data_IF_658801071784
#
_entry.id   IF_658801071784
#
_cell.length_a   1.000
_cell.length_b   1.000
_cell.length_c   1.000
_cell.angle_alpha   90.00
_cell.angle_beta   90.00
_cell.angle_gamma   90.00
#
_symmetry.space_group_name_H-M   'P 1'
#
loop_
_entity.id
_entity.type
_entity.pdbx_description
1 polymer ?
#
# COMPACT_ATOMS: atom_id res chain seq x y z
N UNK A 1 -13.36 10.67 -16.92
CA UNK A 1 -14.10 11.92 -16.84
C UNK A 1 -15.01 11.51 -18.15
N UNK A 2 -16.91 11.60 -18.09
CA UNK A 2 -17.52 11.21 -18.75
C UNK A 2 -16.92 11.79 -20.53
N UNK A 3 -16.46 12.24 -21.01
CA UNK A 3 -15.93 13.09 -21.72
C UNK A 3 -14.94 11.95 -22.72
N UNK A 4 -14.47 11.49 -21.96
CA UNK A 4 -13.27 10.60 -22.27
C UNK A 4 -13.48 8.99 -21.74
N UNK A 5 -15.32 8.89 -21.53
CA UNK A 5 -15.43 7.49 -21.42
C UNK A 5 -15.07 6.72 -22.79
N UNK A 6 -14.32 5.43 -22.84
CA UNK A 6 -14.67 4.56 -24.26
C UNK A 6 -13.05 5.03 -24.92
N UNK A 7 -12.21 6.28 -24.46
CA UNK A 7 -11.08 6.38 -24.84
C UNK A 7 -9.79 5.89 -24.15
N UNK A 8 -8.44 5.90 -24.56
CA UNK A 8 -7.28 5.49 -23.79
C UNK A 8 -7.32 6.70 -22.67
N UNK A 9 -7.33 8.13 -22.93
CA UNK A 9 -6.81 8.73 -22.27
C UNK A 9 -8.72 8.93 -20.66
N UNK A 10 -9.44 8.15 -21.10
CA UNK A 10 -10.66 8.07 -19.66
C UNK A 10 -9.79 7.07 -18.52
N UNK A 11 -9.15 6.24 -19.20
CA UNK A 11 -8.34 4.96 -18.31
C UNK A 11 -7.28 5.60 -17.34
N UNK A 12 -7.06 4.79 -15.98
CA UNK A 12 -5.89 5.41 -15.13
C UNK A 12 -4.81 5.80 -15.59
N UNK A 13 -3.86 6.45 -15.34
CA UNK A 13 -2.70 6.86 -15.39
C UNK A 13 -1.14 5.91 -15.30
N UNK A 14 -1.89 5.00 -15.14
CA UNK A 14 -1.40 3.46 -14.45
C UNK A 14 -1.12 3.17 -13.55
N UNK A 15 -0.34 2.24 -13.53
CA UNK A 15 -0.94 1.12 -12.03
C UNK A 15 -0.61 1.33 -10.80
N UNK A 16 0.64 2.50 -10.81
CA UNK A 16 1.24 3.50 -9.66
C UNK A 16 -0.40 3.79 -8.98
N UNK A 17 -0.72 4.98 -9.78
CA UNK A 17 -1.80 5.72 -9.90
C UNK A 17 -3.28 5.02 -9.51
N UNK A 18 -3.49 4.07 -10.13
CA UNK A 18 -4.41 2.99 -9.80
C UNK A 18 -4.42 2.53 -8.38
N UNK A 19 -3.11 2.09 -7.87
CA UNK A 19 -2.65 1.26 -6.81
C UNK A 19 -2.93 2.24 -5.53
N UNK A 20 -2.84 3.69 -5.96
CA UNK A 20 -2.65 4.64 -4.97
C UNK A 20 -3.75 4.98 -4.29
N UNK A 21 -5.12 4.88 -5.17
CA UNK A 21 -6.48 4.80 -4.33
C UNK A 21 -6.56 4.04 -3.88
N UNK A 22 -6.59 2.39 -3.94
CA UNK A 22 -7.00 1.67 -2.82
C UNK A 22 -5.93 1.72 -1.61
N UNK A 23 -4.85 2.07 -1.84
CA UNK A 23 -3.99 1.97 -0.30
C UNK A 23 -4.31 3.48 0.53
N UNK A 24 -5.09 4.52 -0.34
CA UNK A 24 -5.03 5.75 0.37
C UNK A 24 -6.72 5.27 1.84
N UNK A 25 -7.36 4.54 0.67
CA UNK A 25 -8.43 3.81 1.50
C UNK A 25 -8.15 2.90 2.57
N UNK A 26 -8.22 1.94 2.74
CA UNK A 26 -6.97 0.75 3.08
C UNK A 26 -6.15 1.17 4.15
N UNK A 27 -5.18 1.91 4.01
CA UNK A 27 -4.23 2.22 5.04
C UNK A 27 -4.35 3.71 5.56
N UNK A 28 -4.45 5.04 5.02
CA UNK A 28 -4.50 6.08 5.79
C UNK A 28 -6.26 6.17 6.34
N UNK A 29 -7.04 5.99 5.57
CA UNK A 29 -8.47 5.92 6.10
C UNK A 29 -8.56 4.45 7.10
N UNK A 30 -9.02 3.26 6.08
CA UNK A 30 -9.52 2.05 7.12
C UNK A 30 -9.02 1.30 8.12
N UNK A 31 -7.41 1.80 8.36
CA UNK A 31 -6.44 1.29 9.50
C UNK A 31 -6.39 2.75 10.65
N UNK A 32 -7.16 3.61 10.27
CA UNK A 32 -6.90 4.87 10.99
C UNK A 32 -8.16 4.57 12.71
N UNK A 33 -7.56 5.75 13.38
CA UNK A 33 -8.05 5.85 14.84
C UNK A 33 -9.56 5.91 14.59
N UNK A 34 -9.79 7.14 13.75
CA UNK A 34 -10.81 8.43 13.80
C UNK A 34 -11.76 7.19 12.91
N UNK A 35 -11.29 6.57 12.15
CA UNK A 35 -12.20 5.28 11.23
C UNK A 35 -12.98 4.05 11.92
N UNK A 36 -11.96 3.65 12.81
CA UNK A 36 -12.50 2.79 14.22
C UNK A 36 -13.66 3.78 15.28
N UNK A 37 -12.83 4.31 15.81
CA UNK A 37 -14.13 5.18 16.68
C UNK A 37 -15.38 5.56 15.92
N UNK A 38 -15.60 5.62 15.01
CA UNK A 38 -17.10 5.94 14.02
C UNK A 38 -16.98 4.50 13.87
N UNK A 39 -16.70 3.15 13.16
CA UNK A 39 -16.92 1.73 12.70
C UNK A 39 -17.52 0.90 13.83
N UNK A 40 -16.61 0.81 14.81
CA UNK A 40 -16.09 -0.46 15.81
C UNK A 40 -17.60 -0.78 16.02
N UNK A 41 -18.53 0.61 16.74
CA UNK A 41 -19.79 0.08 17.18
C UNK A 41 -20.77 -0.82 16.21
N UNK A 42 -20.76 -0.74 14.71
CA UNK A 42 -21.48 -1.29 14.08
C UNK A 42 -20.45 -2.60 13.54
N UNK A 43 -19.58 -2.94 13.76
CA UNK A 43 -18.51 -3.93 13.56
C UNK A 43 -18.90 -5.04 14.69
N UNK A 44 -19.18 -4.27 15.84
CA UNK A 44 -19.70 -5.13 16.95
C UNK A 44 -20.71 -5.83 16.54
N UNK A 45 -21.69 -5.17 16.75
CA UNK A 45 -23.15 -5.29 16.54
C UNK A 45 -22.81 -6.61 15.16
N UNK A 46 -22.59 -6.82 14.23
CA UNK A 46 -22.28 -7.86 13.16
C UNK A 46 -21.52 -9.10 13.69
N UNK A 47 -20.11 -8.72 14.23
CA UNK A 47 -19.45 -9.95 15.39
C UNK A 47 -19.95 -10.10 17.00
N UNK A 48 -20.70 -9.89 17.25
CA UNK A 48 -20.21 -9.66 18.35
C UNK A 48 -20.59 -10.59 19.31
N UNK A 49 -20.46 -12.37 19.18
CA UNK A 49 -19.86 -13.41 19.57
C UNK A 49 -18.04 -13.07 19.63
N UNK A 50 -17.82 -13.50 18.47
CA UNK A 50 -16.29 -13.50 18.38
C UNK A 50 -15.00 -12.02 18.87
N UNK A 51 -15.97 -10.84 19.11
CA UNK A 51 -15.63 -10.05 19.91
C UNK A 51 -16.12 -9.72 21.07
N UNK A 52 -16.29 -10.29 21.98
CA UNK A 52 -17.18 -10.23 23.34
C UNK A 52 -16.02 -9.67 24.13
N UNK A 53 -14.86 -10.55 24.40
CA UNK A 53 -13.91 -10.34 25.15
C UNK A 53 -12.71 -9.68 24.73
N UNK A 54 -13.03 -8.99 23.31
CA UNK A 54 -12.00 -7.91 22.76
C UNK A 54 -11.99 -6.74 22.90
N UNK A 55 -11.16 -5.60 23.66
CA UNK A 55 -11.62 -4.90 23.91
C UNK A 55 -11.22 -3.86 22.21
N UNK A 56 -11.14 -2.72 22.50
CA UNK A 56 -11.52 -2.01 21.63
C UNK A 56 -9.28 -1.42 21.16
N UNK A 57 -9.11 -1.24 22.16
CA UNK A 57 -7.74 -1.37 21.94
C UNK A 57 -6.87 -2.12 21.55
N UNK A 58 -7.50 -3.71 21.99
CA UNK A 58 -6.62 -4.87 21.40
C UNK A 58 -7.20 -4.99 19.58
N UNK A 59 -8.60 -4.78 19.01
CA UNK A 59 -9.21 -4.79 17.96
C UNK A 59 -8.19 -3.45 17.28
N UNK A 60 -8.34 -2.59 17.75
CA UNK A 60 -7.30 -1.29 17.08
C UNK A 60 -5.75 -2.34 16.62
N UNK A 61 -5.36 -2.48 17.97
CA UNK A 61 -4.00 -3.41 17.84
C UNK A 61 -3.56 -4.33 17.02
N UNK A 62 -4.77 -5.16 16.83
CA UNK A 62 -4.73 -6.15 16.02
C UNK A 62 -4.70 -5.65 14.27
N UNK A 63 -5.76 -5.20 14.07
CA UNK A 63 -6.16 -4.51 12.79
C UNK A 63 -4.55 -3.44 12.34
N UNK A 64 -3.93 -2.80 13.45
CA UNK A 64 -2.47 -2.30 12.58
C UNK A 64 -1.22 -3.22 13.05
N UNK A 65 -1.49 -4.62 13.75
CA UNK A 65 -0.34 -5.71 13.81
C UNK A 65 0.95 -5.44 12.89
N UNK A 66 2.21 -5.06 13.17
CA UNK A 66 3.01 -5.23 12.39
C UNK A 66 3.99 -6.69 12.87
N UNK A 67 3.38 -7.35 11.64
CA UNK A 67 4.77 -9.32 11.71
C UNK A 67 5.11 -9.22 10.68
N UNK A 68 6.19 -10.39 10.75
CA UNK A 68 6.69 -10.69 9.58
C UNK A 68 6.17 -11.83 9.31
N UNK A 69 5.90 -11.73 7.69
CA UNK A 69 5.42 -12.67 6.80
C UNK A 69 6.07 -12.95 5.74
N UNK A 70 6.17 -14.83 5.18
CA UNK A 70 6.75 -14.77 3.92
C UNK A 70 5.81 -14.44 2.96
N UNK A 71 4.38 -14.35 3.67
CA UNK A 71 3.59 -13.72 1.71
C UNK A 71 3.52 -12.68 2.00
N UNK A 72 3.66 -11.80 0.47
CA UNK A 72 3.17 -10.85 0.31
C UNK A 72 2.02 -9.80 0.36
N UNK A 73 0.71 -11.14 0.15
CA UNK A 73 -0.62 -10.18 0.28
C UNK A 73 -0.84 -10.30 1.13
N UNK A 74 -0.24 -11.00 2.49
CA UNK A 74 -0.65 -11.14 3.87
C UNK A 74 0.38 -9.90 5.15
N UNK A 75 1.31 -9.16 3.94
CA UNK A 75 2.02 -8.38 5.05
C UNK A 75 1.17 -7.13 5.42
N UNK A 76 1.57 -6.83 6.47
CA UNK A 76 1.42 -5.54 7.13
C UNK A 76 2.13 -4.18 6.07
N UNK A 77 1.31 -3.01 6.34
CA UNK A 77 1.63 -1.62 5.61
C UNK A 77 3.07 -1.24 6.10
N UNK A 78 3.89 -1.77 7.25
CA UNK A 78 5.18 -1.44 7.46
C UNK A 78 6.24 -2.39 6.17
N UNK A 79 5.97 -3.62 6.13
CA UNK A 79 6.43 -4.62 5.51
C UNK A 79 6.23 -5.15 4.38
N UNK A 80 5.33 -4.60 3.91
CA UNK A 80 4.99 -4.76 2.53
C UNK A 80 5.51 -4.33 1.29
N UNK A 81 6.01 -3.14 1.50
CA UNK A 81 7.38 -1.72 0.35
C UNK A 81 8.52 -3.05 0.77
N UNK A 82 9.03 -3.90 1.57
CA UNK A 82 10.10 -4.36 1.41
C UNK A 82 9.98 -6.19 0.79
N UNK A 83 8.66 -6.26 0.71
CA UNK A 83 7.90 -7.41 -0.23
C UNK A 83 8.05 -7.20 -1.59
N UNK A 84 8.25 -6.19 -2.24
CA UNK A 84 8.10 -5.24 -3.51
C UNK A 84 9.37 -4.79 -4.02
N UNK A 85 10.27 -4.51 -3.05
CA UNK A 85 11.80 -4.86 -3.30
C UNK A 85 12.62 -5.83 -3.44
N UNK A 86 12.13 -6.47 -2.99
CA UNK A 86 12.82 -8.27 -3.04
C UNK A 86 12.70 -8.53 -4.26
N UNK A 87 11.73 -8.71 -4.65
CA UNK A 87 10.87 -8.81 -6.30
C UNK A 87 11.66 -7.77 -7.24
N UNK A 88 11.58 -6.56 -7.16
CA UNK A 88 11.99 -5.81 -8.07
C UNK A 88 13.73 -6.02 -8.52
N UNK A 89 14.36 -5.99 -6.92
CA UNK A 89 15.96 -6.41 -7.42
C UNK A 89 16.53 -7.75 -7.90
N UNK A 90 15.14 -8.79 -7.53
CA UNK A 90 15.78 -9.91 -8.55
C UNK A 90 15.53 -10.04 -9.81
N UNK A 91 14.30 -9.38 -10.41
CA UNK A 91 14.12 -9.15 -11.45
C UNK A 91 14.55 -8.36 -12.07
N UNK A 92 15.72 -7.19 -11.63
CA UNK A 92 16.35 -6.62 -12.13
C UNK A 92 17.90 -7.14 -12.31
N UNK A 93 18.05 -8.60 -11.28
CA UNK A 93 19.47 -9.55 -11.40
C UNK A 93 19.40 -9.97 -12.46
N UNK A 94 18.19 -10.55 -12.50
CA UNK A 94 17.60 -11.41 -13.71
C UNK A 94 17.68 -11.16 -15.16
N UNK A 95 16.91 -9.55 -15.76
CA UNK A 95 17.03 -9.31 -16.35
C UNK A 95 18.67 -8.51 -16.99
N UNK A 96 19.42 -8.25 -16.28
CA UNK A 96 20.78 -7.83 -16.10
C UNK A 96 21.67 -9.36 -16.48
N UNK A 97 21.37 -10.44 -16.51
CA UNK A 97 22.15 -11.80 -16.58
C UNK A 97 23.18 -11.66 -15.10
N UNK A 98 22.96 -11.00 -14.19
CA UNK A 98 23.42 -11.66 -12.80
C UNK A 98 23.25 -12.68 -12.24
N UNK A 99 21.67 -13.15 -12.39
CA UNK A 99 20.90 -13.91 -11.60
C UNK A 99 20.73 -15.07 -12.83
N UNK A 100 20.78 -16.27 -12.99
CA UNK A 100 19.93 -17.15 -13.60
C UNK A 100 18.74 -17.54 -12.89
N UNK A 101 17.74 -18.36 -13.99
CA UNK A 101 16.62 -18.73 -13.52
C UNK A 101 16.52 -19.65 -12.46
N UNK A 102 17.31 -21.17 -12.59
CA UNK A 102 17.80 -22.37 -11.35
C UNK A 102 18.13 -21.48 -10.28
N UNK A 103 18.78 -20.50 -9.96
CA UNK A 103 19.21 -19.95 -8.51
C UNK A 103 18.15 -18.63 -7.93
N UNK A 104 17.24 -18.54 -8.45
CA UNK A 104 16.07 -17.67 -8.39
C UNK A 104 15.60 -18.06 -6.43
N UNK A 105 15.51 -19.14 -6.41
CA UNK A 105 14.94 -19.71 -5.32
C UNK A 105 15.61 -19.27 -4.06
N UNK A 106 17.03 -19.93 -4.15
CA UNK A 106 18.35 -18.89 -3.05
C UNK A 106 18.71 -17.83 -3.27
N UNK A 107 18.39 -16.90 -4.45
CA UNK A 107 18.69 -15.92 -4.21
C UNK A 107 17.48 -15.18 -3.59
N UNK A 108 16.07 -15.61 -3.87
CA UNK A 108 15.25 -15.35 -2.68
C UNK A 108 15.33 -15.17 -1.59
N UNK A 109 15.23 -16.65 -0.91
CA UNK A 109 15.72 -16.80 0.72
C UNK A 109 16.82 -16.06 1.49
N UNK A 110 18.04 -15.63 0.62
CA UNK A 110 18.83 -14.48 1.18
C UNK A 110 18.49 -13.17 1.02
N UNK A 111 17.62 -12.94 0.18
CA UNK A 111 17.23 -11.50 0.26
C UNK A 111 15.70 -11.59 1.50
N UNK A 112 15.02 -12.29 1.48
CA UNK A 112 14.20 -12.59 2.66
C UNK A 112 14.38 -12.31 3.46
N UNK A 113 15.64 -13.01 3.81
CA UNK A 113 16.45 -13.03 5.17
C UNK A 113 17.15 -11.92 5.26
N UNK A 114 17.31 -10.90 4.46
CA UNK A 114 17.93 -9.58 4.76
C UNK A 114 17.32 -8.95 4.67
N UNK A 115 16.15 -8.51 3.93
CA UNK A 115 15.16 -7.59 4.51
C UNK A 115 14.00 -7.44 5.11
N UNK A 116 13.63 -8.90 5.43
CA UNK A 116 12.48 -9.22 6.75
C UNK A 116 12.68 -10.20 7.50
N UNK A 117 14.35 -10.37 7.49
CA UNK A 117 14.59 -10.88 8.43
C UNK A 117 13.94 -12.63 8.92
N UNK A 118 13.44 -13.29 7.85
CA UNK A 118 12.79 -14.72 7.55
C UNK A 118 12.98 -15.32 6.46
N UNK A 119 13.39 -16.94 6.74
CA UNK A 119 13.39 -17.30 5.25
C UNK A 119 11.97 -18.32 5.14
N UNK A 120 11.58 -18.16 3.92
CA UNK A 120 10.22 -19.10 3.42
C UNK A 120 10.81 -20.52 3.58
N UNK A 121 10.01 -21.44 3.70
CA UNK A 121 9.96 -22.88 4.23
C UNK A 121 9.74 -23.97 3.18
N UNK A 122 8.96 -23.05 2.18
CA UNK A 122 8.78 -23.73 0.17
C UNK A 122 9.04 -22.81 -0.41
N UNK A 123 9.06 -23.18 -1.65
CA UNK A 123 8.77 -22.30 -2.73
C UNK A 123 7.48 -21.70 -3.10
N UNK A 124 6.19 -22.20 -2.46
CA UNK A 124 4.97 -21.34 -2.53
C UNK A 124 4.78 -20.46 -1.57
N UNK A 125 5.76 -20.55 -0.35
CA UNK A 125 5.54 -18.97 0.66
C UNK A 125 7.33 -18.43 -0.01
N UNK A 126 7.76 -18.83 -0.97
CA UNK A 126 9.11 -18.13 -1.48
C UNK A 126 8.55 -17.47 -3.51
N UNK A 127 9.41 -18.08 -3.78
CA UNK A 127 9.67 -17.40 -5.26
C UNK A 127 8.02 -17.95 -6.60
N UNK A 128 7.57 -18.97 -5.77
CA UNK A 128 5.81 -19.22 -6.40
C UNK A 128 4.95 -18.66 -6.01
N UNK A 129 4.64 -17.70 -4.74
CA UNK A 129 3.87 -17.09 -4.19
C UNK A 129 2.87 -16.50 -4.82
N UNK A 130 3.47 -15.62 -5.77
CA UNK A 130 2.80 -14.81 -6.94
C UNK A 130 3.21 -15.32 -7.82
N UNK A 131 1.66 -14.79 -8.63
CA UNK A 131 1.44 -15.28 -10.19
C UNK A 131 1.64 -14.52 -11.13
N UNK A 132 2.71 -12.98 -11.38
CA UNK A 132 3.25 -12.17 -11.87
C UNK A 132 3.95 -12.55 -13.34
N UNK A 133 5.31 -13.30 -12.74
CA UNK A 133 6.02 -13.81 -13.37
C UNK A 133 5.89 -14.96 -14.11
N UNK A 134 5.05 -15.89 -14.07
CA UNK A 134 4.61 -17.06 -14.51
C UNK A 134 3.42 -16.33 -15.20
N UNK A 135 2.90 -15.29 -15.09
CA UNK A 135 2.20 -14.64 -16.53
C UNK A 135 2.61 -13.85 -17.26
N UNK A 136 4.21 -13.56 -17.28
CA UNK A 136 4.43 -12.65 -17.62
C UNK A 136 4.79 -10.88 -17.98
N UNK A 137 4.60 -10.66 -16.42
CA UNK A 137 4.00 -9.75 -15.59
C UNK A 137 5.30 -9.31 -15.34
N UNK A 138 6.06 -8.87 -15.80
CA UNK A 138 7.48 -8.39 -15.45
C UNK A 138 7.42 -6.79 -15.48
N UNK A 139 8.31 -6.06 -14.61
CA UNK A 139 8.14 -4.82 -14.10
C UNK A 139 7.10 -4.41 -13.40
N UNK A 140 6.08 -5.22 -13.39
CA UNK A 140 4.60 -4.96 -12.53
C UNK A 140 5.05 -4.68 -11.03
N UNK A 141 6.23 -5.58 -10.35
CA UNK A 141 5.59 -5.02 -8.65
C UNK A 141 5.91 -3.81 -8.39
N UNK A 142 6.99 -2.96 -8.78
CA UNK A 142 7.04 -1.70 -8.60
C UNK A 142 6.13 -0.75 -8.25
N UNK A 143 4.78 -0.94 -9.10
CA UNK A 143 3.18 -0.26 -9.21
C UNK A 143 2.54 -0.30 -7.47
N UNK A 144 2.97 -1.33 -7.12
CA UNK A 144 2.48 -0.92 -5.60
C UNK A 144 3.38 -0.37 -5.00
N UNK A 145 4.65 0.01 -4.78
CA UNK A 145 5.46 0.52 -3.84
C UNK A 145 5.03 1.89 -4.11
N UNK A 146 5.16 2.48 -5.68
CA UNK A 146 4.50 3.91 -6.05
C UNK A 146 3.71 4.06 -5.67
N UNK A 147 2.42 3.54 -6.00
CA UNK A 147 0.85 3.32 -5.44
C UNK A 147 0.90 3.95 -4.06
N UNK A 148 1.83 3.07 -2.83
CA UNK A 148 2.09 3.60 -1.25
C UNK A 148 2.72 4.72 -1.24
N UNK A 149 3.70 5.23 -1.76
CA UNK A 149 4.09 6.18 -2.26
C UNK A 149 3.18 7.57 -2.46
N UNK A 150 2.59 7.43 -3.53
CA UNK A 150 1.44 8.39 -3.83
C UNK A 150 0.19 8.46 -2.97
N UNK A 151 -0.04 7.45 -2.56
CA UNK A 151 -1.32 7.28 -1.40
C UNK A 151 -0.67 8.13 -0.23
N UNK A 152 0.33 7.76 0.32
CA UNK A 152 0.99 8.35 1.11
C UNK A 152 1.47 10.44 1.44
N UNK A 153 1.45 10.78 0.05
CA UNK A 153 1.88 12.23 -0.35
C UNK A 153 0.66 12.94 -0.54
N UNK A 154 -0.27 12.10 -1.20
CA UNK A 154 -1.56 12.74 -1.80
C UNK A 154 -2.18 12.95 -0.32
N UNK A 155 -2.31 12.32 0.99
CA UNK A 155 -2.71 11.79 2.17
C UNK A 155 -2.44 13.12 2.68
N UNK A 156 -0.69 13.65 3.08
CA UNK A 156 -0.03 14.66 3.30
C UNK A 156 -0.74 16.07 2.96
N UNK A 157 -1.38 15.91 1.62
CA UNK A 157 -1.61 17.09 1.05
C UNK A 157 -2.92 17.21 1.23
N UNK A 158 -3.79 16.44 1.27
CA UNK A 158 -5.32 16.23 1.44
C UNK A 158 -5.49 16.82 3.05
N UNK A 159 -4.29 16.52 4.40
CA UNK A 159 -4.39 16.70 5.83
C UNK A 159 -3.98 17.98 5.50
N UNK A 160 -3.08 18.69 4.67
CA UNK A 160 -2.69 20.24 4.96
C UNK A 160 -3.93 20.95 4.48
N UNK A 161 -4.74 20.21 3.46
CA UNK A 161 -5.92 21.28 2.97
C UNK A 161 -7.22 20.78 4.02
N UNK A 162 -6.73 20.10 5.11
CA UNK A 162 -8.20 20.06 5.94
C UNK A 162 -9.31 19.08 5.23
N UNK A 163 -8.74 18.44 4.46
CA UNK A 163 -10.06 17.56 3.53
C UNK A 163 -10.25 15.99 4.32
N UNK A 164 -9.72 15.61 5.06
CA UNK A 164 -10.00 14.56 5.75
C UNK A 164 -10.94 14.61 6.97
N UNK A 165 -12.28 14.24 6.60
CA UNK A 165 -13.29 14.25 7.83
C UNK A 165 -13.55 13.02 7.77
N UNK A 166 -14.12 12.18 9.41
CA UNK A 166 -14.10 10.66 9.59
C UNK A 166 -15.50 10.49 9.48
N UNK A 167 -15.75 11.64 9.53
CA UNK A 167 -17.44 11.50 9.48
C UNK A 167 -18.27 11.91 8.15
N UNK A 168 -17.04 12.15 7.34
CA UNK A 168 -17.76 12.32 5.78
C UNK A 168 -16.40 11.65 4.72
N UNK A 169 -16.70 10.70 4.75
CA UNK A 169 -15.32 10.29 3.62
C UNK A 169 -15.74 10.70 2.58
N UNK A 170 -17.08 11.63 1.85
CA UNK A 170 -17.19 12.41 0.40
C UNK A 170 -16.37 13.14 0.13
N UNK A 171 -16.24 14.04 1.22
CA UNK A 171 -15.07 14.88 1.15
C UNK A 171 -13.76 14.81 0.77
N UNK A 172 -12.71 13.57 1.11
CA UNK A 172 -11.94 12.80 0.45
C UNK A 172 -11.90 12.36 -0.63
N UNK A 173 -13.21 11.63 -0.56
CA UNK A 173 -13.66 11.36 -2.40
C UNK A 173 -13.58 12.62 -3.78
N UNK A 174 -14.82 13.80 -3.37
CA UNK A 174 -14.13 14.17 -4.19
C UNK A 174 -13.00 15.26 -4.03
N UNK A 175 -12.02 15.07 -3.33
CA UNK A 175 -10.97 15.84 -3.58
C UNK A 175 -10.17 15.11 -4.53
N UNK A 176 -9.86 13.90 -4.02
CA UNK A 176 -9.47 13.12 -5.07
C UNK A 176 -9.93 12.78 -6.40
N UNK A 177 -11.35 12.93 -6.50
CA UNK A 177 -11.97 12.89 -7.93
C UNK A 177 -11.21 14.60 -8.55
N UNK A 178 -11.26 15.57 -8.07
CA UNK A 178 -10.46 16.65 -8.63
C UNK A 178 -9.36 16.64 -8.55
N UNK A 179 -8.26 15.91 -8.13
CA UNK A 179 -6.86 16.06 -8.08
C UNK A 179 -6.20 14.99 -8.93
N UNK A 180 -7.37 14.08 -8.38
CA UNK A 180 -6.61 12.78 -9.28
C UNK A 180 -7.96 12.42 -10.83
N UNK A 181 -9.20 11.73 -10.09
CA UNK A 181 -9.70 10.69 -10.89
C UNK A 181 -10.14 11.65 -12.32
N UNK A 182 -10.16 12.61 -12.26
CA UNK A 182 -10.20 13.80 -13.33
C UNK A 182 -9.67 13.97 -14.66
N UNK A 183 -8.53 13.52 -13.83
CA UNK A 183 -7.30 13.39 -15.36
C UNK A 183 -6.78 12.45 -15.88
N UNK A 184 -7.69 11.01 -15.58
CA UNK A 184 -7.42 9.98 -16.60
C UNK A 184 -6.10 9.61 -16.81
N UNK A 185 -5.38 9.11 -17.77
CA UNK A 185 -4.50 9.02 -18.72
C UNK A 185 -3.97 10.37 -19.46
N UNK A 186 -4.19 11.50 -18.91
CA UNK A 186 -3.33 12.92 -20.00
C UNK A 186 -2.41 13.49 -18.85
N UNK A 187 -1.54 12.82 -17.82
CA UNK A 187 -0.63 12.94 -17.38
C UNK A 187 -0.19 11.21 -16.39
N UNK A 188 1.17 10.96 -16.63
CA UNK A 188 2.20 10.10 -16.08
C UNK A 188 1.63 10.30 -14.43
N UNK A 189 2.53 9.61 -14.14
CA UNK A 189 2.30 9.67 -12.64
C UNK A 189 3.30 10.36 -11.59
N UNK A 190 4.33 10.67 -12.42
CA UNK A 190 5.07 11.89 -11.93
C UNK A 190 4.23 13.01 -12.06
N UNK A 191 4.31 13.67 -13.38
CA UNK A 191 3.23 14.61 -13.58
C UNK A 191 2.01 14.76 -12.59
N UNK A 192 1.25 13.75 -12.63
CA UNK A 192 0.14 13.82 -11.92
C UNK A 192 0.81 14.36 -10.06
N UNK A 193 1.38 13.45 -10.16
CA UNK A 193 1.97 13.84 -8.18
C UNK A 193 1.97 15.00 -8.00
N UNK A 194 3.08 15.71 -9.23
CA UNK A 194 3.24 17.42 -8.86
C UNK A 194 2.19 18.00 -9.33
N UNK A 195 0.80 17.73 -10.06
CA UNK A 195 -0.44 18.54 -9.74
C UNK A 195 -0.78 18.71 -9.21
N UNK A 196 -1.02 17.47 -8.54
CA UNK A 196 -2.30 17.43 -7.24
C UNK A 196 -1.55 17.69 -6.15
N UNK A 197 0.02 17.71 -6.05
CA UNK A 197 0.22 17.73 -4.53
C UNK A 197 1.75 19.10 -4.49
N UNK A 198 2.17 19.27 -5.49
CA UNK A 198 2.97 20.48 -5.33
C UNK A 198 4.70 20.13 -5.05
N UNK A 199 4.64 18.88 -5.16
CA UNK A 199 6.08 18.16 -5.22
C UNK A 199 6.30 17.02 -6.24
N UNK A 200 7.30 17.10 -5.50
CA UNK A 200 7.70 15.98 -7.04
C UNK A 200 7.39 14.48 -5.64
N UNK A 201 6.87 12.93 -6.85
CA UNK A 201 7.08 11.91 -5.94
C UNK A 201 8.67 11.47 -5.13
N UNK A 202 8.18 11.36 -3.71
CA UNK A 202 9.41 11.04 -2.66
C UNK A 202 8.78 10.14 -1.94
N UNK A 203 9.70 9.28 -0.85
CA UNK A 203 9.30 8.04 -0.03
C UNK A 203 9.30 8.96 1.16
N UNK A 204 9.79 10.56 1.66
CA UNK A 204 9.27 11.06 2.35
C UNK A 204 8.11 11.57 3.36
N UNK A 205 7.05 11.32 2.54
CA UNK A 205 5.63 11.27 3.03
C UNK A 205 5.34 9.70 3.39
N UNK A 206 5.45 9.00 2.98
CA UNK A 206 4.98 7.37 3.25
C UNK A 206 6.01 6.96 4.54
N UNK A 207 7.57 7.34 4.17
CA UNK A 207 8.22 7.21 5.57
C UNK A 207 7.87 8.31 6.61
N UNK A 208 7.56 8.89 6.96
CA UNK A 208 7.17 10.50 8.00
C UNK A 208 5.93 9.52 8.44
N UNK A 209 5.02 9.29 7.69
CA UNK A 209 3.62 8.72 8.16
C UNK A 209 3.85 7.20 9.00
N UNK A 210 3.96 6.38 7.98
CA UNK A 210 4.71 5.08 8.85
C UNK A 210 5.22 5.11 9.99
N UNK A 211 6.32 5.98 10.52
CA UNK A 211 6.92 6.71 11.80
C UNK A 211 6.11 7.00 12.90
N UNK A 212 5.37 8.03 11.93
CA UNK A 212 4.12 8.44 13.38
C UNK A 212 3.21 8.18 13.70
N UNK A 213 2.45 6.94 12.71
CA UNK A 213 1.74 6.17 12.80
C UNK A 213 2.08 4.89 14.21
N UNK A 214 2.77 4.29 13.60
CA UNK A 214 3.57 3.06 14.20
C UNK A 214 4.47 2.78 15.37
N UNK A 215 5.55 4.12 15.29
CA UNK A 215 6.16 3.97 16.69
C UNK A 215 5.08 4.68 17.64
N UNK A 216 3.79 5.19 17.62
CA UNK A 216 2.96 5.69 18.59
C UNK A 216 2.53 4.61 18.99
N UNK A 217 2.12 3.77 18.33
CA UNK A 217 1.38 2.29 18.74
C UNK A 217 2.29 1.73 19.79
N UNK A 218 3.30 1.11 19.19
CA UNK A 218 4.66 0.30 20.05
C UNK A 218 4.78 1.05 20.59
N UNK A 219 5.46 2.04 21.10
CA UNK A 219 5.54 2.97 22.30
C UNK A 219 4.47 3.12 23.42
N UNK A 220 3.38 2.87 23.10
CA UNK A 220 1.96 2.63 24.33
C UNK A 220 1.85 1.36 24.51
N UNK A 221 2.55 0.21 23.93
CA UNK A 221 2.55 -1.05 24.20
C UNK A 221 3.31 -1.67 25.25
N UNK A 222 4.53 -0.73 25.12
CA UNK A 222 5.71 -1.08 26.11
C UNK A 222 5.23 -0.23 27.78
#
# INVERSE_FOLDING_TARGET
PHKWLGTPLGEAAGMGVHESQSRIWENQVGRSPAFWNRWEPRFRELFSEPLADISSEQLFLAINKVSRNPIRVDADEVTYNLHVILRFELEQALFAGNLKVEDIPGAWSEKAEKLLGLQPTSDSEGVLQDVHWSGGAFGYFPSYCLGNLLAAQLWEKAVKEDVPDPSDPSKLLSWLQLKVHRHGRRMNLLELTENATGDSLAPRCLLQYLESRYLSLYRKAN
#
